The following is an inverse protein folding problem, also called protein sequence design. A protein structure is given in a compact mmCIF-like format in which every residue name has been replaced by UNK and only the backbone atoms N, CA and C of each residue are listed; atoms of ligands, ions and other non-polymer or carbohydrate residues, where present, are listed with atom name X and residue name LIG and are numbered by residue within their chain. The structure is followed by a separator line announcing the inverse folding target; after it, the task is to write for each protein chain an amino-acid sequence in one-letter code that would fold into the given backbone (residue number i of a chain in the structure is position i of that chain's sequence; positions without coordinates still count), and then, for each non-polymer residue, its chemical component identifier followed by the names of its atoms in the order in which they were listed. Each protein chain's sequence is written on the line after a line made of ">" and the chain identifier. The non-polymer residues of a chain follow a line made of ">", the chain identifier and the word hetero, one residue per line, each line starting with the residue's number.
data_IF_106297549748
#
_entry.id   IF_106297549748
#
_cell.length_a   1.000
_cell.length_b   1.000
_cell.length_c   1.000
_cell.angle_alpha   90.00
_cell.angle_beta   90.00
_cell.angle_gamma   90.00
#
_symmetry.space_group_name_H-M   'P 1'
#
loop_
_entity.id
_entity.type
_entity.pdbx_description
1 polymer ?
#
# COMPACT_ATOMS: atom_id res chain seq x y z
N UNK A 1 2.93 25.00 -9.72
CA UNK A 1 2.52 23.38 -9.96
C UNK A 1 4.20 23.20 -10.83
N UNK A 2 4.17 24.10 -12.38
CA UNK A 2 5.28 23.71 -12.86
C UNK A 2 6.46 23.02 -12.61
N UNK A 3 6.99 23.62 -11.77
CA UNK A 3 8.08 23.71 -10.68
C UNK A 3 8.22 22.21 -10.34
N UNK A 4 7.10 21.60 -10.03
CA UNK A 4 7.36 19.74 -9.24
C UNK A 4 7.92 19.19 -10.27
N UNK A 5 7.55 19.64 -11.21
CA UNK A 5 7.35 18.54 -12.94
C UNK A 5 9.08 19.03 -13.34
N UNK A 6 9.74 19.84 -13.16
CA UNK A 6 10.91 20.41 -13.65
C UNK A 6 11.77 19.90 -13.67
N UNK A 7 13.07 19.24 -14.91
CA UNK A 7 13.93 18.22 -15.21
C UNK A 7 15.23 18.50 -14.05
N UNK A 8 15.13 19.83 -13.80
CA UNK A 8 16.34 19.90 -13.03
C UNK A 8 15.53 19.93 -11.15
N UNK A 9 14.42 19.60 -10.87
CA UNK A 9 14.01 19.07 -9.74
C UNK A 9 14.39 17.47 -9.52
N UNK A 10 15.15 17.36 -8.55
CA UNK A 10 15.55 15.52 -8.38
C UNK A 10 14.45 15.58 -7.01
N UNK A 11 13.45 16.07 -6.22
CA UNK A 11 13.18 15.65 -5.18
C UNK A 11 12.15 15.19 -6.18
N UNK A 12 11.26 15.31 -6.74
CA UNK A 12 10.01 14.70 -6.78
C UNK A 12 9.63 13.92 -7.35
N UNK A 13 10.63 12.73 -8.18
CA UNK A 13 10.80 11.83 -8.82
C UNK A 13 11.36 10.89 -7.71
N UNK A 14 12.11 11.41 -7.24
CA UNK A 14 13.35 9.98 -6.21
C UNK A 14 11.88 10.22 -4.99
N UNK A 15 11.00 11.21 -3.98
CA UNK A 15 10.35 10.75 -2.99
C UNK A 15 8.88 9.96 -3.72
N UNK A 16 8.55 10.14 -4.84
CA UNK A 16 7.24 9.49 -5.39
C UNK A 16 7.87 8.16 -5.71
N UNK A 17 9.15 7.88 -5.95
CA UNK A 17 9.64 6.42 -6.32
C UNK A 17 9.50 5.71 -4.84
N UNK A 18 10.72 6.18 -3.99
CA UNK A 18 10.78 6.16 -2.71
C UNK A 18 9.25 5.36 -1.94
N UNK A 19 8.45 5.96 -2.18
CA UNK A 19 7.06 5.55 -1.53
C UNK A 19 6.25 4.31 -2.16
N UNK A 20 6.75 4.41 -3.74
CA UNK A 20 5.87 3.51 -4.16
C UNK A 20 6.99 2.38 -3.72
N UNK A 21 8.35 2.53 -3.35
CA UNK A 21 9.38 1.10 -3.04
C UNK A 21 9.04 0.40 -1.58
N UNK A 22 8.78 2.05 -0.83
CA UNK A 22 8.38 1.26 0.29
C UNK A 22 6.69 0.67 0.32
N UNK A 23 5.78 1.06 0.00
CA UNK A 23 4.30 0.18 -0.25
C UNK A 23 4.93 -1.00 -0.90
N UNK A 24 5.45 -1.54 -1.66
CA UNK A 24 6.00 -3.09 -2.40
C UNK A 24 6.91 -3.95 -1.43
N UNK A 25 7.98 -3.06 -0.88
CA UNK A 25 8.93 -3.62 -0.05
C UNK A 25 9.27 -3.63 1.47
N UNK A 26 8.10 -2.62 1.76
CA UNK A 26 7.87 -2.69 3.23
C UNK A 26 8.94 -1.32 3.69
N UNK A 27 10.08 -1.39 3.50
CA UNK A 27 10.80 -0.23 3.94
C UNK A 27 11.78 0.52 2.59
N UNK A 28 11.51 1.98 2.29
CA UNK A 28 12.05 3.01 1.52
C UNK A 28 13.56 2.84 1.07
N UNK A 29 14.19 2.70 -0.06
CA UNK A 29 15.18 3.18 -0.24
C UNK A 29 16.05 4.38 0.58
N UNK A 30 14.91 4.99 0.91
CA UNK A 30 15.41 6.41 1.92
C UNK A 30 14.38 5.95 3.35
N UNK A 31 15.00 5.45 4.53
CA UNK A 31 14.12 4.98 5.60
C UNK A 31 13.21 6.27 5.86
N UNK A 32 13.32 7.44 5.59
CA UNK A 32 12.69 8.97 6.08
C UNK A 32 12.02 8.77 4.90
N UNK A 33 10.89 8.58 4.79
CA UNK A 33 10.22 9.34 3.72
C UNK A 33 9.46 10.55 3.24
N UNK A 34 9.93 11.14 4.52
CA UNK A 34 8.71 13.06 4.60
C UNK A 34 10.04 13.77 4.84
N UNK A 35 11.35 12.93 4.67
CA UNK A 35 12.79 13.87 4.97
C UNK A 35 13.54 13.51 4.11
N UNK A 36 13.77 14.24 3.35
CA UNK A 36 14.78 13.75 1.83
C UNK A 36 15.92 15.27 2.13
N UNK A 37 16.09 16.08 2.77
CA UNK A 37 17.06 16.83 3.38
C UNK A 37 18.25 16.75 4.73
N UNK A 38 18.63 17.72 5.18
CA UNK A 38 19.66 17.16 5.71
C UNK A 38 19.76 16.65 7.29
N UNK A 39 18.47 16.10 7.13
CA UNK A 39 18.22 15.73 8.38
C UNK A 39 17.94 14.31 8.06
N UNK A 40 17.42 14.10 6.96
CA UNK A 40 17.00 12.45 6.34
C UNK A 40 17.96 11.52 6.64
N UNK A 41 17.51 10.04 6.18
CA UNK A 41 18.34 9.19 6.34
C UNK A 41 18.76 9.27 5.17
N UNK A 42 20.49 8.89 4.69
CA UNK A 42 20.79 8.71 3.42
C UNK A 42 20.27 7.58 2.30
N UNK A 43 20.16 7.15 1.19
CA UNK A 43 19.14 5.91 0.59
C UNK A 43 20.88 4.89 0.84
N UNK A 44 19.52 3.68 0.75
CA UNK A 44 20.73 2.33 1.33
C UNK A 44 21.09 2.35 -0.35
N UNK A 45 20.49 2.31 -1.40
CA UNK A 45 20.75 1.93 -2.71
C UNK A 45 20.98 3.23 -3.72
N UNK A 46 21.88 4.76 -3.94
CA UNK A 46 21.66 5.38 -3.99
C UNK A 46 21.66 5.43 -5.47
N UNK A 47 22.48 4.72 -6.60
CA UNK A 47 22.63 4.61 -7.78
C UNK A 47 20.77 3.90 -8.13
N UNK A 48 20.27 2.69 -7.55
CA UNK A 48 19.12 2.23 -7.96
C UNK A 48 18.08 3.31 -7.54
N UNK A 49 18.10 4.15 -6.27
CA UNK A 49 16.80 5.40 -6.51
C UNK A 49 16.92 5.98 -7.87
N UNK A 50 18.45 6.85 -8.29
CA UNK A 50 18.57 7.78 -9.11
C UNK A 50 18.02 7.39 -10.01
N UNK A 51 18.49 5.81 -10.92
CA UNK A 51 17.83 5.13 -12.09
C UNK A 51 16.51 4.95 -11.97
N UNK A 52 15.53 4.77 -11.04
CA UNK A 52 14.20 4.74 -10.90
C UNK A 52 13.67 5.97 -11.09
N UNK A 53 14.13 6.79 -10.89
CA UNK A 53 13.48 8.66 -10.39
C UNK A 53 13.73 9.02 -12.26
N UNK A 54 15.20 8.68 -12.87
CA UNK A 54 15.29 8.85 -14.52
C UNK A 54 14.08 8.44 -14.93
N UNK A 55 14.07 7.04 -14.76
CA UNK A 55 13.33 6.24 -15.93
C UNK A 55 12.07 6.53 -15.44
N UNK A 56 10.78 7.07 -14.48
CA UNK A 56 9.74 7.44 -13.80
C UNK A 56 9.67 8.45 -14.60
N UNK A 57 10.58 9.66 -14.14
CA UNK A 57 10.55 10.72 -15.56
C UNK A 57 10.13 10.74 -16.97
N UNK A 58 11.28 9.65 -17.59
CA UNK A 58 11.24 9.43 -18.53
C UNK A 58 10.06 8.91 -19.39
N UNK A 59 9.65 7.85 -19.06
CA UNK A 59 8.27 7.30 -19.24
C UNK A 59 6.83 7.84 -18.69
N UNK A 60 6.95 9.36 -18.73
CA UNK A 60 6.45 10.29 -18.02
C UNK A 60 5.25 10.10 -17.21
N UNK A 61 6.32 9.90 -16.07
CA UNK A 61 5.24 9.78 -14.90
C UNK A 61 4.35 8.52 -14.92
N UNK A 62 5.19 7.73 -15.54
CA UNK A 62 3.44 6.17 -15.57
C UNK A 62 4.01 5.39 -14.32
N UNK A 63 3.03 5.62 -13.62
CA UNK A 63 3.14 4.81 -12.11
C UNK A 63 2.72 3.22 -12.68
N UNK A 64 2.20 3.03 -13.67
CA UNK A 64 1.89 0.95 -13.33
C UNK A 64 3.00 0.85 -14.07
N UNK A 65 4.01 1.27 -14.99
CA UNK A 65 5.03 1.22 -15.61
C UNK A 65 5.89 1.04 -14.50
N UNK A 66 6.31 1.95 -13.44
CA UNK A 66 7.20 2.02 -12.29
C UNK A 66 6.70 0.41 -11.79
N UNK A 67 5.67 0.23 -11.27
CA UNK A 67 5.30 -0.66 -10.42
C UNK A 67 5.24 -2.02 -10.78
N UNK A 68 4.93 -1.94 -12.12
CA UNK A 68 5.12 -3.70 -13.23
C UNK A 68 6.69 -3.65 -13.26
N UNK A 69 7.78 -2.65 -13.25
CA UNK A 69 9.26 -3.04 -13.28
C UNK A 69 9.84 -3.57 -11.75
N UNK A 70 9.14 -2.64 -10.57
CA UNK A 70 9.27 -3.64 -9.29
C UNK A 70 9.14 -4.47 -8.84
N UNK A 71 7.77 -5.07 -9.55
CA UNK A 71 7.26 -6.40 -8.93
C UNK A 71 7.75 -7.68 -9.88
N UNK A 72 7.95 -7.41 -11.29
CA UNK A 72 8.88 -8.01 -12.45
C UNK A 72 9.92 -8.53 -11.73
N UNK A 73 10.41 -7.71 -11.05
CA UNK A 73 12.40 -7.74 -10.88
C UNK A 73 12.61 -9.00 -9.88
N UNK A 74 13.92 -9.48 -10.30
CA UNK A 74 14.56 -10.11 -9.65
C UNK A 74 14.59 -10.43 -7.72
N UNK A 75 14.94 -9.53 -7.17
CA UNK A 75 14.84 -8.72 -5.99
C UNK A 75 13.45 -9.15 -5.34
N UNK A 76 12.00 -8.63 -6.21
CA UNK A 76 10.86 -8.55 -5.35
C UNK A 76 10.76 -10.29 -5.39
N UNK A 77 11.08 -11.00 -6.14
CA UNK A 77 10.39 -12.65 -6.61
C UNK A 77 11.45 -13.77 -5.92
N UNK A 78 12.53 -12.95 -4.94
CA UNK A 78 12.78 -13.59 -4.13
C UNK A 78 11.97 -14.01 -3.16
N UNK A 79 12.81 -15.67 -2.49
CA UNK A 79 11.51 -16.29 -0.95
C UNK A 79 11.91 -15.71 0.09
N UNK A 80 11.06 -15.25 0.51
CA UNK A 80 11.10 -14.60 1.71
C UNK A 80 11.35 -16.08 3.08
N UNK A 81 12.23 -16.66 2.98
CA UNK A 81 12.92 -17.42 3.89
C UNK A 81 13.68 -16.75 4.96
N UNK A 82 13.38 -17.28 5.86
CA UNK A 82 14.35 -17.02 6.94
C UNK A 82 16.05 -17.49 7.09
N UNK A 83 16.95 -16.98 7.32
CA UNK A 83 17.96 -17.37 7.92
C UNK A 83 18.43 -16.60 8.62
N UNK A 84 19.04 -17.58 10.13
CA UNK A 84 19.41 -16.85 10.94
C UNK A 84 21.08 -15.65 10.81
N UNK A 85 21.64 -16.13 9.91
CA UNK A 85 22.74 -15.93 9.22
C UNK A 85 22.20 -14.43 8.43
N UNK A 86 21.65 -14.61 7.60
CA UNK A 86 20.95 -13.17 6.85
C UNK A 86 20.50 -12.44 8.10
N UNK A 87 19.73 -12.60 8.88
CA UNK A 87 18.98 -11.77 10.13
C UNK A 87 20.18 -11.23 10.97
N UNK A 88 21.15 -12.06 10.90
CA UNK A 88 22.20 -11.07 12.23
C UNK A 88 22.77 -10.38 11.05
N UNK A 89 23.12 -10.54 9.78
CA UNK A 89 24.27 -9.27 9.22
C UNK A 89 22.77 -8.29 8.44
N UNK A 90 21.39 -8.19 8.37
CA UNK A 90 20.48 -7.47 7.40
C UNK A 90 19.59 -7.70 8.91
N UNK A 91 19.10 -7.16 9.92
CA UNK A 91 17.75 -7.50 10.66
C UNK A 91 16.46 -7.00 9.78
N UNK A 92 16.84 -5.69 9.43
CA UNK A 92 15.41 -4.78 8.67
C UNK A 92 15.56 -5.31 7.12
N UNK A 93 16.48 -6.13 6.69
CA UNK A 93 16.06 -6.36 5.07
C UNK A 93 16.35 -5.15 4.27
N UNK A 94 17.73 -4.00 5.03
CA UNK A 94 17.64 -3.13 4.00
C UNK A 94 18.26 -3.33 2.73
N UNK A 95 19.24 -4.32 2.61
CA UNK A 95 20.23 -4.65 1.95
C UNK A 95 19.17 -5.96 0.76
N UNK A 96 17.84 -6.00 1.06
CA UNK A 96 17.52 -6.94 -0.12
C UNK A 96 18.07 -8.17 -0.11
N UNK A 97 18.55 -8.99 0.79
CA UNK A 97 18.73 -9.73 1.01
C UNK A 97 17.72 -11.16 1.10
N UNK A 98 16.90 -11.10 0.88
CA UNK A 98 15.29 -12.01 0.53
C UNK A 98 14.25 -11.02 0.29
N UNK A 99 13.22 -11.93 0.03
CA UNK A 99 11.66 -11.71 0.22
C UNK A 99 11.78 -11.39 0.94
N UNK A 100 10.70 -9.90 0.94
CA UNK A 100 9.74 -9.20 2.25
C UNK A 100 8.68 -10.10 2.25
N UNK A 101 8.69 -10.51 4.09
CA UNK A 101 7.72 -11.10 4.48
C UNK A 101 6.60 -9.64 5.50
N UNK A 102 5.36 -9.59 5.39
CA UNK A 102 4.66 -8.16 5.80
C UNK A 102 3.41 -8.89 5.70
N UNK A 103 2.44 -8.42 6.44
CA UNK A 103 1.08 -8.71 6.62
C UNK A 103 0.38 -7.94 5.45
N UNK A 104 -0.58 -8.64 4.79
CA UNK A 104 -1.06 -7.83 3.92
C UNK A 104 -2.85 -7.18 4.40
N UNK A 105 -3.02 -5.61 4.18
CA UNK A 105 -3.52 -4.91 5.17
C UNK A 105 -5.48 -5.99 4.45
N UNK A 106 -5.84 -5.39 5.37
CA UNK A 106 -7.30 -6.01 5.09
C UNK A 106 -8.23 -6.04 3.80
N UNK A 107 -7.93 -4.88 2.92
CA UNK A 107 -8.28 -4.37 1.90
C UNK A 107 -7.72 -5.45 0.61
N UNK A 108 -6.79 -5.71 1.06
CA UNK A 108 -5.79 -6.03 0.26
C UNK A 108 -5.70 -7.69 0.31
N UNK A 109 -6.03 -8.42 1.13
CA UNK A 109 -6.35 -9.65 1.47
C UNK A 109 -7.82 -9.69 1.20
N UNK A 110 -8.83 -9.10 0.82
CA UNK A 110 -10.03 -9.33 0.72
C UNK A 110 -10.20 -9.11 -1.06
N UNK A 111 -9.40 -8.05 -1.48
CA UNK A 111 -9.28 -8.07 -2.77
C UNK A 111 -8.61 -9.19 -3.46
N UNK A 112 -7.74 -9.94 -3.16
CA UNK A 112 -6.85 -11.12 -3.30
C UNK A 112 -8.13 -12.12 -3.32
N UNK A 113 -8.55 -12.40 -1.95
CA UNK A 113 -9.72 -13.23 -2.47
C UNK A 113 -10.47 -13.11 -3.17
N UNK A 114 -11.00 -12.06 -3.88
CA UNK A 114 -12.19 -11.66 -4.61
C UNK A 114 -11.49 -11.77 -6.17
N UNK A 115 -10.71 -11.92 -6.22
CA UNK A 115 -9.62 -12.40 -7.60
C UNK A 115 -9.25 -13.68 -7.60
N UNK A 116 -8.47 -14.14 -7.02
CA UNK A 116 -8.41 -15.55 -7.21
C UNK A 116 -9.96 -16.17 -7.54
N UNK A 117 -11.07 -15.98 -6.36
CA UNK A 117 -12.40 -16.72 -6.34
C UNK A 117 -13.49 -16.57 -7.86
N UNK A 118 -12.44 -15.65 -8.85
CA UNK A 118 -13.25 -14.69 -10.04
C UNK A 118 -14.60 -13.82 -9.61
N UNK A 119 -14.41 -13.82 -8.44
CA UNK A 119 -16.09 -12.16 -8.13
C UNK A 119 -15.57 -11.14 -8.22
N UNK A 120 -14.27 -10.96 -8.35
CA UNK A 120 -13.86 -9.36 -7.80
C UNK A 120 -14.45 -8.90 -9.32
N UNK A 121 -15.34 -7.47 -9.12
CA UNK A 121 -15.96 -6.40 -9.58
C UNK A 121 -14.62 -5.98 -10.25
N UNK A 122 -14.30 -5.60 -11.39
CA UNK A 122 -13.82 -4.47 -11.74
C UNK A 122 -13.82 -3.29 -11.99
N UNK A 123 -15.04 -2.65 -11.87
CA UNK A 123 -16.17 -1.41 -11.90
C UNK A 123 -14.97 -0.18 -11.39
N UNK A 124 -15.17 0.72 -12.05
CA UNK A 124 -14.39 1.76 -11.93
C UNK A 124 -15.43 3.01 -11.36
N UNK A 125 -15.07 3.90 -9.82
CA UNK A 125 -15.85 4.92 -9.76
C UNK A 125 -17.07 4.24 -9.17
N UNK A 126 -17.98 5.05 -8.57
CA UNK A 126 -19.44 4.88 -8.13
C UNK A 126 -19.19 5.30 -6.79
N UNK A 127 -20.41 5.24 -5.86
CA UNK A 127 -20.95 5.71 -4.88
C UNK A 127 -19.93 4.14 -4.10
N UNK A 128 -19.89 4.77 -2.73
CA UNK A 128 -19.03 3.84 -1.44
C UNK A 128 -20.57 2.25 -1.34
N UNK A 129 -20.06 1.14 -1.34
CA UNK A 129 -20.49 -0.13 -1.43
C UNK A 129 -20.48 -0.63 0.38
N UNK A 130 -21.67 -0.89 0.27
CA UNK A 130 -21.62 -2.09 1.90
C UNK A 130 -21.16 -3.54 1.74
N UNK A 131 -20.35 -4.13 1.79
CA UNK A 131 -19.68 -5.44 1.81
C UNK A 131 -20.99 -6.73 2.83
N UNK A 132 -20.76 -7.30 2.49
CA UNK A 132 -21.12 -8.40 3.86
C UNK A 132 -21.16 -8.39 5.19
N UNK A 133 -21.60 -8.09 6.20
CA UNK A 133 -21.17 -8.01 7.68
C UNK A 133 -22.03 -8.90 8.41
N UNK A 134 -21.36 -9.46 9.68
CA UNK A 134 -22.57 -10.12 10.08
C UNK A 134 -23.65 -9.26 11.14
N UNK A 135 -24.48 -9.79 11.14
CA UNK A 135 -25.60 -9.33 11.84
C UNK A 135 -25.47 -9.04 12.90
N UNK A 136 -26.18 -7.68 13.71
CA UNK A 136 -26.05 -7.12 15.10
C UNK A 136 -24.53 -6.52 15.18
N UNK A 137 -23.30 -6.45 13.83
CA UNK A 137 -22.02 -5.54 14.66
C UNK A 137 -22.04 -4.38 14.96
N UNK A 138 -23.14 -3.51 14.09
CA UNK A 138 -23.17 -2.23 14.18
C UNK A 138 -23.98 -1.99 14.82
N UNK A 139 -24.95 -2.42 15.66
CA UNK A 139 -25.74 -2.42 17.06
C UNK A 139 -24.84 -1.87 18.45
N UNK A 140 -23.85 -3.17 18.37
CA UNK A 140 -23.44 -3.05 19.87
C UNK A 140 -22.54 -1.69 19.43
N UNK A 141 -21.83 -1.04 18.76
CA UNK A 141 -20.81 -0.14 18.53
C UNK A 141 -21.21 1.24 18.45
N UNK A 142 -22.58 1.30 17.92
CA UNK A 142 -23.08 2.56 17.72
C UNK A 142 -24.21 3.23 18.97
N UNK A 143 -23.78 3.98 19.66
CA UNK A 143 -24.41 4.08 21.00
C UNK A 143 -24.97 5.63 20.60
N UNK A 144 -24.80 6.57 19.92
CA UNK A 144 -24.88 7.54 19.60
C UNK A 144 -25.49 8.31 17.68
N UNK A 145 -25.92 7.40 16.73
CA UNK A 145 -26.19 7.56 15.77
C UNK A 145 -27.08 6.40 15.30
N UNK A 146 -28.52 6.75 15.33
CA UNK A 146 -29.66 6.27 14.75
C UNK A 146 -29.91 5.94 13.37
N UNK A 147 -28.96 6.97 12.77
CA UNK A 147 -28.97 6.06 11.18
C UNK A 147 -28.00 5.10 10.72
N UNK A 148 -27.06 4.68 11.53
CA UNK A 148 -26.10 3.52 11.38
C UNK A 148 -26.28 1.98 12.20
N UNK A 149 -27.61 2.59 12.83
CA UNK A 149 -28.45 1.08 13.49
C UNK A 149 -28.83 0.00 12.57
N UNK A 150 -29.01 0.23 11.43
CA UNK A 150 -29.27 -0.54 10.04
C UNK A 150 -28.20 -0.96 9.05
N UNK A 151 -27.39 -1.56 9.36
CA UNK A 151 -26.87 -1.72 8.47
C UNK A 151 -26.98 -2.72 6.78
N UNK A 152 -27.66 -2.08 5.58
CA UNK A 152 -28.06 -2.29 4.76
C UNK A 152 -26.96 -3.09 3.85
N UNK A 153 -26.83 -4.26 3.47
CA UNK A 153 -25.70 -4.52 2.09
C UNK A 153 -26.20 -4.01 0.89
N UNK A 154 -25.07 -4.19 0.47
CA UNK A 154 -25.50 -3.91 -1.06
C UNK A 154 -25.95 -5.22 -1.93
N UNK A 155 -26.22 -5.26 -2.56
CA UNK A 155 -27.04 -6.13 -3.21
C UNK A 155 -26.26 -6.69 -4.94
N UNK A 156 -25.99 -7.40 -5.59
CA UNK A 156 -25.48 -8.15 -6.67
C UNK A 156 -24.16 -7.87 -6.84
N UNK A 157 -23.32 -7.75 -8.02
CA UNK A 157 -21.65 -7.41 -7.95
C UNK A 157 -21.15 -6.05 -7.24
N UNK A 158 -21.93 -5.00 -6.02
CA UNK A 158 -21.94 -4.21 -5.53
C UNK A 158 -21.58 -4.99 -4.31
N UNK A 159 -21.05 -6.20 -4.06
CA UNK A 159 -20.60 -6.88 -2.76
C UNK A 159 -19.52 -6.99 -3.03
N UNK A 160 -18.92 -7.19 -4.40
CA UNK A 160 -17.67 -8.02 -5.27
C UNK A 160 -16.69 -7.19 -5.45
N UNK A 161 -17.19 -5.06 -5.10
CA UNK A 161 -16.26 -4.45 -5.47
C UNK A 161 -15.03 -4.41 -4.88
N UNK A 162 -14.32 -3.69 -4.98
CA UNK A 162 -12.78 -3.50 -4.46
C UNK A 162 -12.80 -3.32 -3.25
N UNK A 163 -11.71 -3.24 -2.09
CA UNK A 163 -11.64 -2.72 -0.82
C UNK A 163 -11.87 -1.59 -0.86
N UNK A 164 -11.65 -0.11 -1.89
CA UNK A 164 -11.40 1.15 -2.07
C UNK A 164 -12.66 1.77 -2.00
N UNK A 165 -13.74 0.77 -2.23
CA UNK A 165 -15.05 1.52 -2.64
C UNK A 165 -15.66 0.85 -1.37
N UNK A 166 -14.86 0.11 -0.27
CA UNK A 166 -16.07 0.19 0.93
C UNK A 166 -16.34 1.18 1.59
N UNK A 167 -18.08 0.65 2.02
CA UNK A 167 -17.92 2.17 2.88
C UNK A 167 -17.02 2.27 4.39
N UNK A 168 -16.38 3.05 5.00
CA UNK A 168 -15.79 3.34 5.79
C UNK A 168 -16.47 4.52 6.77
N UNK A 169 -16.78 4.18 8.38
CA UNK A 169 -16.90 5.30 9.45
C UNK A 169 -15.89 5.50 9.97
N UNK A 170 -16.35 6.81 10.64
CA UNK A 170 -14.92 7.30 11.88
C UNK A 170 -14.87 6.43 12.75
N UNK A 171 -16.13 5.48 13.05
CA UNK A 171 -15.92 4.43 14.18
C UNK A 171 -14.73 3.26 13.68
N UNK A 172 -15.02 3.11 12.55
CA UNK A 172 -14.17 1.91 12.27
C UNK A 172 -12.21 2.44 12.12
N UNK A 173 -12.07 3.64 11.74
CA UNK A 173 -10.61 4.17 11.86
C UNK A 173 -10.20 4.16 12.85
N UNK A 174 -11.06 4.60 14.27
CA UNK A 174 -10.95 4.34 15.58
C UNK A 174 -10.07 3.25 16.18
N UNK A 175 -10.96 2.01 15.86
CA UNK A 175 -10.43 0.66 15.82
C UNK A 175 -9.26 0.53 15.48
N UNK A 176 -9.08 1.01 14.09
CA UNK A 176 -8.12 0.32 13.39
C UNK A 176 -6.65 1.30 14.08
N UNK A 177 -6.65 2.40 14.50
CA UNK A 177 -5.40 3.13 15.33
C UNK A 177 -5.50 2.19 16.96
N UNK A 178 -6.17 1.54 17.15
CA UNK A 178 -6.07 0.30 18.29
C UNK A 178 -5.24 -0.72 18.01
N UNK A 179 -5.73 -1.60 16.94
CA UNK A 179 -4.99 -2.72 16.61
C UNK A 179 -3.79 -2.26 16.11
N UNK A 180 -3.18 -1.47 15.85
CA UNK A 180 -1.59 -1.07 15.34
C UNK A 180 -0.87 -0.54 16.44
N UNK A 181 -1.21 -0.92 17.96
CA UNK A 181 -0.38 -1.18 18.96
C UNK A 181 0.04 -2.36 19.94
N UNK A 182 0.02 -3.43 18.65
CA UNK A 182 0.09 -4.77 19.40
C UNK A 182 1.79 -4.67 18.58
#
# INVERSE_FOLDING_TARGET
>A
ARWLFNNENPLTARVTVNRYWQMIFGNGLVDTPTDFGVQGSLPSHPELLDWLAVDFKENNWNVKELIKKMVLSKTYKQRAQFSQEKNTFDPNNLLLARGNSRRLSAEMIRNNALSISGLLSEKVGGPSVKPYQPKGLWKEKNTFSLRLLEYKESEGEDLYRRGIYTFITVSYTHLRAHETRL
#
